data_IF_283283389774
#
_entry.id   IF_283283389774
#
_cell.length_a   1.000
_cell.length_b   1.000
_cell.length_c   1.000
_cell.angle_alpha   90.00
_cell.angle_beta   90.00
_cell.angle_gamma   90.00
#
_symmetry.space_group_name_H-M   'P 1'
#
loop_
_entity.id
_entity.type
_entity.pdbx_description
1 polymer ?
#
# COMPACT_ATOMS: atom_id res chain seq x y z
N UNK A 1 -10.11 12.82 -18.70
CA UNK A 1 -11.00 12.80 -18.02
C UNK A 1 -10.64 13.92 -17.02
N UNK A 2 -11.61 14.25 -16.36
CA UNK A 2 -11.36 15.80 -15.50
C UNK A 2 -12.44 15.31 -14.38
N UNK A 3 -11.39 14.67 -13.55
CA UNK A 3 -12.40 14.44 -12.41
C UNK A 3 -12.98 15.12 -11.11
N UNK A 4 -11.90 15.90 -11.31
CA UNK A 4 -11.88 16.93 -10.07
C UNK A 4 -13.21 17.66 -10.71
N UNK A 5 -14.02 18.21 -11.78
CA UNK A 5 -14.93 18.84 -11.90
C UNK A 5 -16.50 17.94 -12.51
N UNK A 6 -16.12 16.85 -12.30
CA UNK A 6 -16.99 15.84 -12.83
C UNK A 6 -17.94 15.18 -11.93
N UNK A 7 -19.09 15.78 -12.02
CA UNK A 7 -20.67 16.37 -11.15
C UNK A 7 -21.51 14.78 -10.84
N UNK A 8 -21.45 13.81 -11.96
CA UNK A 8 -21.84 12.83 -12.19
C UNK A 8 -21.61 12.01 -11.10
N UNK A 9 -20.03 11.56 -11.19
CA UNK A 9 -19.28 10.75 -9.89
C UNK A 9 -20.37 8.99 -10.00
N UNK A 10 -20.82 8.65 -11.05
CA UNK A 10 -20.93 7.06 -11.23
C UNK A 10 -20.52 5.78 -11.27
N UNK A 11 -18.77 6.25 -11.51
CA UNK A 11 -17.95 4.92 -10.89
C UNK A 11 -17.75 4.87 -9.65
N UNK A 12 -18.53 5.65 -8.66
CA UNK A 12 -18.64 5.20 -6.95
C UNK A 12 -18.93 3.91 -7.30
N UNK A 13 -20.52 3.75 -8.57
CA UNK A 13 -20.97 2.51 -8.62
C UNK A 13 -20.68 1.78 -9.51
N UNK A 14 -19.36 2.01 -9.96
CA UNK A 14 -18.61 1.13 -11.08
C UNK A 14 -18.90 1.12 -12.25
N UNK A 15 -18.97 2.20 -12.69
CA UNK A 15 -18.46 2.87 -14.02
C UNK A 15 -17.53 2.79 -14.34
N UNK A 16 -17.03 2.91 -15.55
CA UNK A 16 -15.39 2.96 -16.04
C UNK A 16 -15.53 4.08 -17.21
N UNK A 17 -15.04 4.98 -16.78
CA UNK A 17 -14.09 6.16 -17.05
C UNK A 17 -12.88 6.09 -18.22
N UNK A 18 -12.54 4.92 -17.96
CA UNK A 18 -11.11 4.79 -18.95
C UNK A 18 -11.10 3.80 -19.85
N UNK A 19 -12.32 3.04 -20.06
CA UNK A 19 -12.70 2.05 -20.88
C UNK A 19 -11.48 1.23 -20.62
N UNK A 20 -10.70 1.00 -19.10
CA UNK A 20 -9.80 -0.18 -19.78
C UNK A 20 -10.77 -1.38 -18.28
N UNK A 21 -11.55 -0.96 -17.81
CA UNK A 21 -11.77 -2.34 -16.83
C UNK A 21 -11.30 -3.77 -16.95
N UNK A 22 -11.41 -4.03 -18.36
CA UNK A 22 -11.08 -5.31 -18.67
C UNK A 22 -9.69 -5.57 -18.67
N UNK A 23 -8.82 -4.68 -19.04
CA UNK A 23 -7.33 -4.61 -18.74
C UNK A 23 -6.62 -4.40 -17.57
N UNK A 24 -7.29 -3.79 -16.39
CA UNK A 24 -7.39 -3.19 -15.23
C UNK A 24 -7.55 -4.77 -14.43
N UNK A 25 -8.97 -5.46 -14.57
CA UNK A 25 -9.26 -6.58 -13.87
C UNK A 25 -8.30 -7.63 -14.52
N UNK A 26 -7.35 -8.03 -15.41
CA UNK A 26 -6.41 -8.69 -15.82
C UNK A 26 -5.36 -8.97 -14.55
N UNK A 27 -4.58 -7.91 -14.62
CA UNK A 27 -3.93 -7.24 -14.17
C UNK A 27 -4.18 -7.51 -12.60
N UNK A 28 -5.14 -7.15 -11.95
CA UNK A 28 -5.93 -7.55 -10.72
C UNK A 28 -6.28 -8.61 -10.32
N UNK A 29 -6.13 -9.83 -11.44
CA UNK A 29 -6.11 -11.10 -11.30
C UNK A 29 -4.88 -12.04 -10.89
N UNK A 30 -3.86 -11.68 -11.39
CA UNK A 30 -2.58 -12.00 -11.40
C UNK A 30 -2.57 -12.02 -9.53
N UNK A 31 -1.71 -13.46 -9.56
CA UNK A 31 -1.89 -13.62 -7.63
C UNK A 31 -1.09 -12.42 -7.34
N UNK A 32 -0.30 -12.02 -7.27
CA UNK A 32 0.46 -11.24 -6.29
C UNK A 32 0.01 -9.91 -6.58
N UNK A 33 -0.56 -9.34 -7.32
CA UNK A 33 -1.72 -8.22 -7.28
C UNK A 33 -2.93 -8.69 -6.43
N UNK A 34 -3.35 -9.61 -6.52
CA UNK A 34 -4.95 -9.74 -5.65
C UNK A 34 -4.29 -10.27 -4.12
N UNK A 35 -2.86 -10.83 -4.08
CA UNK A 35 -3.01 -11.13 -2.96
C UNK A 35 -2.21 -9.55 -1.75
N UNK A 36 -1.78 -8.87 -2.81
CA UNK A 36 -1.36 -7.26 -2.58
C UNK A 36 -2.38 -6.67 -2.11
N UNK A 37 -3.00 -6.37 -2.54
CA UNK A 37 -4.50 -6.07 -3.08
C UNK A 37 -5.17 -6.63 -1.50
N UNK A 38 -5.89 -7.52 -1.27
CA UNK A 38 -6.22 -8.05 -0.22
C UNK A 38 -5.96 -8.27 1.40
N UNK A 39 -4.32 -8.21 1.26
CA UNK A 39 -3.68 -7.68 2.11
C UNK A 39 -4.17 -6.58 3.25
N UNK A 40 -3.98 -5.40 2.02
CA UNK A 40 -3.97 -3.74 2.18
C UNK A 40 -5.81 -3.55 2.76
N UNK A 41 -6.76 -4.46 1.84
CA UNK A 41 -8.14 -4.24 1.73
C UNK A 41 -7.92 -4.90 3.19
N UNK A 42 -7.80 -5.56 3.50
CA UNK A 42 -7.99 -6.31 5.26
C UNK A 42 -7.64 -5.55 6.47
N UNK A 43 -6.51 -4.96 6.24
CA UNK A 43 -5.33 -3.94 7.19
C UNK A 43 -6.34 -3.07 7.35
N UNK A 44 -6.99 -2.62 6.18
CA UNK A 44 -7.24 -1.12 6.28
C UNK A 44 -8.84 -1.13 6.82
N UNK A 45 -9.59 -2.62 6.71
CA UNK A 45 -11.10 -2.65 7.43
C UNK A 45 -10.74 -3.10 8.98
N UNK A 46 -9.14 -3.65 9.32
CA UNK A 46 -9.39 -3.93 10.60
C UNK A 46 -8.95 -2.89 11.29
N UNK A 47 -7.98 -1.87 10.85
CA UNK A 47 -6.97 -1.45 11.59
C UNK A 47 -7.62 0.50 11.44
N UNK A 48 -8.61 0.66 10.38
CA UNK A 48 -8.82 2.31 10.11
C UNK A 48 -8.89 3.07 11.66
N UNK A 49 -8.51 3.98 11.53
CA UNK A 49 -8.09 4.94 12.61
C UNK A 49 -7.99 4.29 14.37
N UNK A 50 -7.37 3.26 13.84
CA UNK A 50 -6.46 2.28 14.83
C UNK A 50 -5.19 2.38 14.86
N UNK A 51 -4.50 2.13 13.75
CA UNK A 51 -3.27 1.69 13.05
C UNK A 51 -2.58 2.97 12.72
N UNK A 52 -1.12 3.23 13.27
CA UNK A 52 -0.40 4.51 12.22
C UNK A 52 -0.33 3.62 10.83
N UNK A 53 0.35 4.43 9.92
CA UNK A 53 0.86 4.21 8.64
C UNK A 53 2.09 2.89 8.79
N UNK A 54 3.03 3.10 10.05
CA UNK A 54 4.16 2.75 10.18
C UNK A 54 3.92 1.42 10.39
N UNK A 55 2.55 0.86 11.76
CA UNK A 55 1.47 -0.31 12.24
C UNK A 55 1.31 -0.93 10.75
N UNK A 56 0.41 -0.65 10.24
CA UNK A 56 -0.28 -0.82 8.60
C UNK A 56 0.94 -1.39 7.79
N UNK A 57 1.92 -0.84 7.60
CA UNK A 57 2.96 -1.65 6.91
C UNK A 57 3.84 -3.12 7.40
N UNK A 58 4.16 -2.59 8.67
CA UNK A 58 4.34 -3.66 9.51
C UNK A 58 3.65 -4.88 9.61
N UNK A 59 2.37 -4.92 9.85
CA UNK A 59 1.38 -5.84 9.55
C UNK A 59 1.38 -6.29 8.26
N UNK A 60 1.37 -5.54 7.31
CA UNK A 60 1.70 -5.68 5.87
C UNK A 60 2.56 -6.68 5.47
N UNK A 61 3.89 -6.41 5.52
CA UNK A 61 5.02 -7.01 5.77
C UNK A 61 5.04 -8.40 6.24
N UNK A 62 4.59 -8.63 7.64
CA UNK A 62 4.20 -9.47 8.29
C UNK A 62 3.28 -10.79 7.15
N UNK A 63 2.04 -9.55 7.00
CA UNK A 63 1.00 -10.57 5.98
C UNK A 63 1.45 -11.44 4.78
N UNK A 64 2.30 -10.37 3.90
CA UNK A 64 3.42 -10.55 2.76
C UNK A 64 4.14 -11.89 2.53
N UNK A 65 4.80 -11.81 4.26
CA UNK A 65 5.67 -13.18 4.58
C UNK A 65 7.26 -12.35 3.83
N UNK A 66 7.31 -11.03 3.74
CA UNK A 66 8.64 -10.76 3.97
C UNK A 66 10.01 -10.73 4.56
N UNK A 67 10.87 -10.92 4.58
CA UNK A 67 12.21 -11.14 5.29
C UNK A 67 13.21 -9.74 4.56
N UNK A 68 13.13 -9.09 4.00
CA UNK A 68 13.85 -8.15 3.55
C UNK A 68 13.52 -7.10 3.19
N UNK A 69 13.97 -6.02 3.64
CA UNK A 69 13.23 -4.43 3.05
C UNK A 69 13.76 -3.37 2.90
N UNK A 70 13.93 -2.53 1.52
CA UNK A 70 14.73 -1.79 1.46
C UNK A 70 13.82 -0.21 1.89
N UNK A 71 14.67 0.64 2.63
CA UNK A 71 14.40 1.58 2.72
C UNK A 71 15.17 3.06 1.99
N UNK A 72 13.89 3.64 1.54
CA UNK A 72 14.34 4.44 0.60
C UNK A 72 14.14 6.19 1.28
N UNK A 73 15.05 6.88 1.39
CA UNK A 73 14.86 8.22 2.14
C UNK A 73 15.87 9.28 1.28
N UNK A 74 15.05 10.65 1.19
CA UNK A 74 16.22 12.02 1.18
C UNK A 74 16.71 12.20 2.32
N UNK A 75 17.97 12.84 2.08
CA UNK A 75 18.65 13.22 2.98
C UNK A 75 18.30 14.56 4.00
N UNK A 76 17.16 15.04 3.56
CA UNK A 76 16.28 15.86 4.71
C UNK A 76 15.26 14.92 5.61
N UNK A 77 15.24 13.55 5.33
CA UNK A 77 14.17 12.63 6.17
C UNK A 77 15.18 11.82 7.32
N UNK A 78 16.42 12.02 7.26
CA UNK A 78 17.19 11.24 8.11
C UNK A 78 17.14 11.02 9.72
N UNK A 79 16.33 11.45 10.09
CA UNK A 79 16.10 11.24 12.08
C UNK A 79 14.87 10.35 11.50
N UNK A 80 13.44 10.47 10.39
CA UNK A 80 12.95 10.25 10.56
C UNK A 80 12.75 8.54 10.16
N UNK A 81 14.22 8.28 8.52
CA UNK A 81 14.32 7.33 8.40
C UNK A 81 15.35 6.55 9.72
N UNK A 82 15.78 7.30 10.49
CA UNK A 82 16.70 6.58 11.66
C UNK A 82 15.52 5.62 12.60
N UNK A 83 14.93 6.30 12.76
CA UNK A 83 13.76 6.37 13.71
C UNK A 83 12.92 4.76 13.06
N UNK A 84 12.15 4.67 11.63
CA UNK A 84 11.73 3.84 10.56
C UNK A 84 12.70 2.80 10.87
N UNK A 85 13.50 2.86 10.75
CA UNK A 85 14.87 1.79 10.29
C UNK A 85 15.02 0.96 11.98
N UNK A 86 14.99 1.63 13.29
CA UNK A 86 14.89 1.09 14.65
C UNK A 86 13.34 -0.06 14.50
N UNK A 87 12.46 0.55 13.72
CA UNK A 87 11.42 -0.03 14.13
C UNK A 87 11.77 -1.29 13.53
N UNK A 88 11.67 -1.37 12.08
CA UNK A 88 11.33 -2.04 11.58
C UNK A 88 12.31 -3.15 11.55
N UNK A 89 13.56 -2.80 11.62
CA UNK A 89 15.20 -4.19 11.87
C UNK A 89 14.91 -4.92 12.77
N UNK A 90 13.88 -5.08 13.75
CA UNK A 90 13.12 -5.67 15.16
C UNK A 90 12.50 -7.14 14.40
N UNK A 91 11.84 -6.98 13.41
CA UNK A 91 11.08 -8.14 12.57
C UNK A 91 11.75 -8.91 11.17
N UNK A 92 12.74 -7.78 10.55
CA UNK A 92 13.05 -8.10 9.33
C UNK A 92 14.61 -7.06 9.06
N UNK A 93 15.09 -8.07 7.90
CA UNK A 93 16.66 -7.66 7.73
C UNK A 93 16.65 -6.40 6.79
N UNK A 94 16.61 -5.35 6.86
CA UNK A 94 16.49 -3.87 6.49
C UNK A 94 17.83 -3.26 5.79
N UNK A 95 17.50 -2.93 4.74
CA UNK A 95 19.00 -1.74 3.79
C UNK A 95 18.04 -0.99 3.22
N UNK A 96 19.14 0.52 4.09
CA UNK A 96 18.66 1.52 3.26
C UNK A 96 19.79 2.52 2.57
N UNK A 97 19.15 3.16 1.38
CA UNK A 97 19.57 3.90 0.29
C UNK A 97 19.20 5.17 0.24
#
# INVERSE_FOLDING_TARGET
>A
MNCAVCEDKSCYSGRDCTNMKKKVLGEYNKKINKDVMSAAASIEAEGYMKLTRIEELLVFCKKMKYEKLGLAFCIGLEDEAKKAHEIFSRDFELSSV
#
